data_IF_473336798853
#
_entry.id   IF_473336798853
#
_cell.length_a   1.000
_cell.length_b   1.000
_cell.length_c   1.000
_cell.angle_alpha   90.00
_cell.angle_beta   90.00
_cell.angle_gamma   90.00
#
_symmetry.space_group_name_H-M   'P 1'
#
loop_
_entity.id
_entity.type
_entity.pdbx_description
1 polymer ?
#
# COMPACT_ATOMS: atom_id res chain seq x y z
N UNK A 1 -4.46 27.19 -17.71
CA UNK A 1 -4.68 25.73 -17.76
C UNK A 1 -4.31 25.05 -18.07
N UNK A 2 -3.54 24.83 -19.39
CA UNK A 2 -2.76 23.76 -19.96
C UNK A 2 -1.76 23.10 -18.79
N UNK A 3 -1.19 24.07 -18.26
CA UNK A 3 0.28 23.51 -17.33
C UNK A 3 -0.07 22.56 -16.21
N UNK A 4 -1.49 22.72 -15.49
CA UNK A 4 -2.00 22.04 -14.70
C UNK A 4 -2.39 20.64 -15.36
N UNK A 5 -2.50 20.61 -16.43
CA UNK A 5 -3.22 18.99 -17.21
C UNK A 5 -2.17 18.40 -17.66
N UNK A 6 -1.05 19.29 -18.05
CA UNK A 6 0.40 18.94 -18.58
C UNK A 6 1.15 18.21 -17.30
N UNK A 7 0.96 18.84 -15.90
CA UNK A 7 2.13 18.43 -15.42
C UNK A 7 0.97 17.11 -14.43
N UNK A 8 -0.27 16.90 -14.37
CA UNK A 8 -0.99 15.81 -13.92
C UNK A 8 -0.21 14.51 -15.06
N UNK A 9 -0.57 15.03 -16.16
CA UNK A 9 0.09 13.96 -17.42
C UNK A 9 1.14 13.44 -17.34
N UNK A 10 2.19 14.66 -16.85
CA UNK A 10 3.91 14.05 -16.41
C UNK A 10 4.41 13.39 -15.70
N UNK A 11 3.60 13.90 -14.23
CA UNK A 11 3.37 12.99 -12.75
C UNK A 11 2.98 11.76 -12.97
N UNK A 12 2.19 11.15 -13.66
CA UNK A 12 1.40 9.84 -13.67
C UNK A 12 2.61 9.11 -14.32
N UNK A 13 2.73 7.92 -13.91
CA UNK A 13 3.19 6.88 -14.90
C UNK A 13 2.57 6.47 -15.72
N UNK A 14 3.13 6.65 -17.29
CA UNK A 14 2.47 5.87 -18.25
C UNK A 14 1.80 4.89 -17.74
N UNK A 15 0.49 4.47 -17.59
CA UNK A 15 0.05 2.79 -17.40
C UNK A 15 0.60 2.32 -18.17
N UNK A 16 1.05 0.75 -18.33
CA UNK A 16 1.66 -0.02 -18.97
C UNK A 16 -0.15 -0.47 -20.01
N UNK A 17 0.14 -0.72 -20.76
CA UNK A 17 -0.84 -1.15 -21.41
C UNK A 17 -1.61 -2.83 -21.24
N UNK A 18 -0.86 -3.22 -20.74
CA UNK A 18 -1.46 -5.05 -19.87
C UNK A 18 -1.03 -4.14 -18.28
N UNK A 19 -1.03 -3.43 -18.17
CA UNK A 19 -1.20 -2.80 -16.16
C UNK A 19 -2.52 -2.67 -16.09
N UNK A 20 -3.09 -1.69 -17.18
CA UNK A 20 -5.02 -2.07 -16.82
C UNK A 20 -5.25 -3.24 -16.87
N UNK A 21 -5.06 -3.98 -15.74
CA UNK A 21 -5.87 -5.06 -14.97
C UNK A 21 -7.71 -4.27 -15.38
N UNK A 22 -7.69 -4.59 -16.51
CA UNK A 22 -9.24 -3.78 -17.12
C UNK A 22 -10.36 -4.46 -16.36
N UNK A 23 -10.84 -3.86 -15.20
CA UNK A 23 -12.06 -4.37 -14.33
C UNK A 23 -12.61 -4.01 -15.38
N UNK A 24 -13.77 -5.17 -15.49
CA UNK A 24 -15.04 -5.29 -16.92
C UNK A 24 -15.67 -3.96 -16.21
N UNK A 25 -16.27 -3.44 -17.38
CA UNK A 25 -17.22 -2.00 -17.01
C UNK A 25 -18.07 -2.44 -15.76
N UNK A 26 -18.79 -2.99 -15.76
CA UNK A 26 -19.87 -3.73 -14.71
C UNK A 26 -19.54 -3.84 -13.39
N UNK A 27 -18.03 -4.16 -13.01
CA UNK A 27 -17.05 -4.06 -11.81
C UNK A 27 -16.81 -2.79 -11.68
N UNK A 28 -16.37 -1.60 -12.76
CA UNK A 28 -15.80 -0.15 -12.44
C UNK A 28 -17.32 0.35 -12.18
N UNK A 29 -18.94 0.14 -12.08
CA UNK A 29 -19.71 0.94 -11.62
C UNK A 29 -19.91 0.53 -10.58
N UNK A 30 -19.80 -1.13 -10.41
CA UNK A 30 -19.96 -1.49 -8.98
C UNK A 30 -19.13 -0.79 -7.90
N UNK A 31 -17.96 -0.90 -8.28
CA UNK A 31 -16.43 0.13 -7.36
C UNK A 31 -16.73 1.44 -7.69
N UNK A 32 -18.15 2.04 -8.12
CA UNK A 32 -18.04 3.53 -8.05
C UNK A 32 -19.02 3.92 -7.32
N UNK A 33 -20.35 3.18 -7.03
CA UNK A 33 -21.37 2.50 -6.34
C UNK A 33 -20.88 2.87 -5.18
N UNK A 34 -20.01 1.71 -4.44
CA UNK A 34 -19.83 1.34 -3.33
C UNK A 34 -18.82 2.42 -2.70
N UNK A 35 -17.89 3.09 -3.39
CA UNK A 35 -17.36 4.49 -3.09
C UNK A 35 -18.12 5.53 -2.70
N UNK A 36 -19.25 5.91 -3.78
CA UNK A 36 -19.95 6.60 -3.23
C UNK A 36 -20.75 6.70 -2.10
N UNK A 37 -21.40 5.96 -1.98
CA UNK A 37 -22.00 5.34 -0.54
C UNK A 37 -21.03 5.32 0.49
N UNK A 38 -19.84 5.07 0.32
CA UNK A 38 -19.13 5.34 1.31
C UNK A 38 -18.87 6.53 1.70
N UNK A 39 -18.57 7.51 0.41
CA UNK A 39 -18.53 8.94 0.83
C UNK A 39 -19.45 9.86 1.71
N UNK A 40 -20.68 8.90 1.23
CA UNK A 40 -22.36 9.70 2.60
C UNK A 40 -21.92 9.32 3.69
N UNK A 41 -21.77 7.92 3.77
CA UNK A 41 -22.05 7.20 5.12
C UNK A 41 -20.54 8.48 6.05
N UNK A 42 -19.04 8.03 5.60
CA UNK A 42 -18.63 8.89 5.95
C UNK A 42 -19.03 10.45 6.63
N UNK A 43 -19.60 10.75 5.81
CA UNK A 43 -20.17 12.34 6.18
C UNK A 43 -20.86 12.68 7.38
N UNK A 44 -21.79 11.89 6.97
CA UNK A 44 -23.31 11.63 7.64
C UNK A 44 -23.39 10.93 9.01
N UNK A 45 -22.58 9.61 8.50
CA UNK A 45 -22.07 9.05 9.49
C UNK A 45 -23.76 8.27 10.74
N UNK A 46 -24.90 7.98 9.62
CA UNK A 46 -26.10 7.56 9.97
C UNK A 46 -25.80 6.14 10.11
N UNK A 47 -26.82 5.47 10.55
CA UNK A 47 -27.30 3.72 10.27
C UNK A 47 -27.85 3.32 8.76
N UNK A 48 -28.45 4.34 7.95
CA UNK A 48 -29.27 4.26 6.94
C UNK A 48 -27.93 4.14 5.90
N UNK A 49 -27.43 5.10 5.80
CA UNK A 49 -26.11 4.97 4.93
C UNK A 49 -24.89 4.30 5.20
N UNK A 50 -24.94 3.49 6.28
CA UNK A 50 -23.76 2.49 6.63
C UNK A 50 -24.13 1.26 6.43
N UNK A 51 -26.08 1.32 6.53
CA UNK A 51 -26.43 0.03 5.26
C UNK A 51 -25.95 -0.35 4.17
N UNK A 52 -26.89 1.23 3.20
CA UNK A 52 -26.33 1.25 1.96
C UNK A 52 -24.86 0.86 1.17
N UNK A 53 -24.07 1.25 2.33
CA UNK A 53 -22.65 1.04 1.97
C UNK A 53 -22.40 0.09 2.22
N UNK A 54 -22.70 -0.63 3.22
CA UNK A 54 -22.50 -2.63 3.37
C UNK A 54 -23.46 -3.16 2.65
N UNK A 55 -24.16 -2.90 1.93
CA UNK A 55 -25.07 -3.73 0.78
C UNK A 55 -24.31 -3.55 -0.51
N UNK A 56 -23.73 -1.93 -1.23
CA UNK A 56 -22.77 -1.71 -1.95
C UNK A 56 -21.46 -2.40 -1.88
N UNK A 57 -20.57 -2.66 -0.91
CA UNK A 57 -19.48 -3.72 -0.84
C UNK A 57 -19.70 -4.68 -0.75
N UNK A 58 -21.34 -5.97 -0.26
CA UNK A 58 -21.15 -6.85 -0.21
C UNK A 58 -21.32 -7.15 -1.91
N UNK A 59 -22.34 -5.79 -2.78
CA UNK A 59 -22.02 -6.71 -4.21
C UNK A 59 -20.49 -6.24 -5.04
N UNK A 60 -19.91 -5.66 -4.51
CA UNK A 60 -19.11 -5.84 -5.00
C UNK A 60 -17.98 -6.38 -4.79
N UNK A 61 -17.80 -7.16 -3.54
CA UNK A 61 -17.24 -8.56 -3.05
C UNK A 61 -17.63 -9.24 -3.84
N UNK A 62 -18.66 -9.98 -3.89
CA UNK A 62 -19.21 -10.65 -4.39
C UNK A 62 -18.95 -11.23 -6.01
N UNK A 63 -19.29 -10.04 -6.60
CA UNK A 63 -18.94 -9.77 -8.24
C UNK A 63 -17.51 -9.59 -8.40
N UNK A 64 -16.69 -9.22 -7.63
CA UNK A 64 -14.64 -9.52 -7.73
C UNK A 64 -14.74 -10.95 -7.11
N UNK A 65 -15.38 -11.65 -6.78
CA UNK A 65 -14.61 -13.12 -6.32
C UNK A 65 -15.30 -14.00 -7.38
N UNK A 66 -16.71 -13.29 -7.92
CA UNK A 66 -17.22 -14.28 -8.94
C UNK A 66 -15.74 -14.17 -10.35
N UNK A 67 -15.52 -12.73 -10.59
CA UNK A 67 -14.77 -12.66 -11.95
C UNK A 67 -13.06 -13.23 -11.34
N UNK A 68 -12.90 -13.64 -9.97
CA UNK A 68 -11.48 -13.75 -10.04
C UNK A 68 -11.78 -15.11 -10.18
N UNK A 69 -12.86 -15.82 -9.42
CA UNK A 69 -12.98 -17.50 -9.67
C UNK A 69 -12.53 -17.70 -11.07
N UNK A 70 -13.71 -16.93 -12.22
CA UNK A 70 -14.04 -17.32 -14.29
C UNK A 70 -12.23 -17.42 -13.88
N UNK A 71 -11.30 -16.02 -13.72
CA UNK A 71 -10.14 -15.88 -14.27
C UNK A 71 -9.24 -17.20 -13.82
N UNK A 72 -9.62 -17.41 -13.13
CA UNK A 72 -8.60 -18.18 -12.62
C UNK A 72 -9.01 -20.08 -13.35
N UNK A 73 -10.23 -20.04 -13.40
CA UNK A 73 -10.75 -21.72 -13.89
C UNK A 73 -10.25 -21.60 -14.88
N UNK A 74 -10.45 -20.46 -15.73
CA UNK A 74 -9.64 -19.76 -17.63
C UNK A 74 -8.38 -20.46 -17.56
N UNK A 75 -7.62 -19.68 -16.25
CA UNK A 75 -6.14 -19.66 -16.70
C UNK A 75 -6.06 -21.13 -16.50
N UNK A 76 -6.29 -21.97 -15.61
CA UNK A 76 -6.46 -23.58 -15.02
C UNK A 76 -6.60 -23.89 -16.27
N UNK A 77 -7.45 -24.01 -17.27
CA UNK A 77 -8.18 -24.67 -18.63
C UNK A 77 -6.91 -24.37 -19.42
N UNK A 78 -6.24 -23.17 -19.42
CA UNK A 78 -4.97 -22.93 -20.31
C UNK A 78 -4.04 -23.55 -20.08
N UNK A 79 -3.64 -24.23 -18.51
CA UNK A 79 -2.06 -24.54 -18.77
C UNK A 79 -1.83 -25.53 -19.69
N UNK A 80 -0.59 -25.54 -19.93
CA UNK A 80 0.00 -26.37 -20.80
C UNK A 80 1.33 -26.91 -20.67
N UNK A 81 2.38 -27.82 -21.19
CA UNK A 81 3.49 -28.43 -20.38
C UNK A 81 4.52 -27.86 -21.94
N UNK A 82 4.18 -27.54 -23.09
CA UNK A 82 4.81 -27.01 -24.21
C UNK A 82 5.32 -25.35 -24.05
N UNK A 83 4.52 -25.01 -23.33
CA UNK A 83 4.40 -23.26 -23.12
C UNK A 83 4.82 -22.91 -21.88
N UNK A 84 5.47 -24.11 -21.24
CA UNK A 84 6.43 -23.56 -19.60
C UNK A 84 5.36 -23.41 -18.73
N UNK A 85 3.42 -23.19 -18.94
CA UNK A 85 2.60 -22.31 -18.66
C UNK A 85 2.42 -23.60 -16.99
N UNK A 86 2.22 -24.09 -17.24
CA UNK A 86 2.11 -25.45 -15.94
C UNK A 86 3.14 -25.59 -15.15
N UNK A 87 4.48 -25.42 -15.83
CA UNK A 87 6.35 -25.58 -14.86
C UNK A 87 6.12 -23.93 -13.54
N UNK A 88 5.56 -22.89 -14.65
CA UNK A 88 5.91 -21.51 -13.77
C UNK A 88 4.52 -21.69 -12.65
N UNK A 89 3.23 -22.06 -13.10
CA UNK A 89 1.70 -22.19 -12.30
C UNK A 89 2.52 -23.83 -11.30
N UNK A 90 3.09 -24.16 -11.49
CA UNK A 90 3.61 -25.50 -10.04
C UNK A 90 4.29 -24.73 -9.19
N UNK A 91 5.66 -23.94 -10.41
CA UNK A 91 7.05 -23.47 -9.33
C UNK A 91 6.39 -22.11 -8.54
N UNK A 92 5.22 -21.61 -8.61
CA UNK A 92 4.59 -20.62 -7.76
C UNK A 92 3.60 -20.94 -6.65
N UNK A 93 3.41 -22.52 -6.81
CA UNK A 93 2.76 -22.78 -5.69
C UNK A 93 3.70 -23.85 -4.75
N UNK A 94 4.58 -24.11 -5.13
CA UNK A 94 6.24 -24.71 -4.55
C UNK A 94 6.85 -23.32 -3.85
N UNK A 95 6.95 -22.65 -4.33
CA UNK A 95 7.52 -21.47 -4.03
C UNK A 95 7.18 -21.04 -2.54
N UNK A 96 8.02 -21.27 -1.53
CA UNK A 96 7.50 -20.69 -0.04
C UNK A 96 7.57 -19.24 -0.33
N UNK A 97 6.80 -18.45 0.32
CA UNK A 97 7.24 -17.34 0.63
C UNK A 97 7.99 -17.00 1.67
N UNK A 98 8.83 -16.01 1.20
CA UNK A 98 9.65 -15.68 1.94
C UNK A 98 8.88 -14.79 4.01
N UNK A 99 9.02 -15.87 4.80
CA UNK A 99 8.70 -15.23 5.92
C UNK A 99 9.13 -13.70 6.14
N UNK A 100 8.21 -13.31 6.64
CA UNK A 100 8.68 -11.67 7.02
C UNK A 100 9.51 -12.15 8.28
N UNK A 101 10.96 -11.47 8.10
CA UNK A 101 11.84 -11.48 9.58
C UNK A 101 11.29 -11.37 11.14
N UNK A 102 11.32 -11.89 11.75
CA UNK A 102 10.78 -11.41 13.30
C UNK A 102 11.94 -10.37 13.49
N UNK A 103 11.05 -9.39 14.15
CA UNK A 103 12.21 -8.03 14.64
C UNK A 103 12.98 -8.50 15.44
N UNK A 104 14.34 -8.05 15.56
CA UNK A 104 15.27 -8.42 16.37
C UNK A 104 15.49 -7.31 17.58
N UNK A 105 15.63 -7.49 18.81
CA UNK A 105 16.61 -6.41 19.35
C UNK A 105 17.90 -6.35 18.84
N UNK A 106 18.44 -5.05 18.45
CA UNK A 106 19.97 -5.13 18.01
C UNK A 106 20.69 -5.01 19.05
N UNK A 107 20.79 -4.73 20.56
CA UNK A 107 21.31 -5.32 21.34
C UNK A 107 21.79 -6.88 21.69
N UNK A 108 20.72 -7.75 21.65
CA UNK A 108 20.32 -9.17 22.24
C UNK A 108 20.50 -9.97 21.21
N UNK A 109 20.36 -9.09 19.76
CA UNK A 109 20.05 -10.12 18.44
C UNK A 109 18.90 -11.01 18.61
N UNK A 110 18.35 -11.57 20.02
CA UNK A 110 16.63 -11.94 19.82
C UNK A 110 15.16 -11.25 19.15
N UNK A 111 14.68 -12.46 18.83
CA UNK A 111 13.37 -11.95 18.34
C UNK A 111 12.82 -11.43 19.07
N UNK A 112 11.99 -10.33 18.95
CA UNK A 112 10.97 -9.84 20.03
C UNK A 112 9.85 -10.28 20.09
N UNK A 113 9.39 -11.17 20.83
CA UNK A 113 7.69 -11.92 21.05
C UNK A 113 6.85 -10.93 21.89
N UNK A 114 7.11 -10.33 22.47
CA UNK A 114 6.12 -9.54 23.16
C UNK A 114 5.42 -7.96 22.29
N UNK A 115 4.67 -7.71 22.37
CA UNK A 115 4.50 -6.16 21.56
C UNK A 115 5.48 -5.19 22.29
N UNK A 116 5.04 -4.89 23.22
CA UNK A 116 5.95 -4.30 24.18
C UNK A 116 7.55 -3.99 23.63
N UNK A 117 7.84 -5.41 23.73
CA UNK A 117 9.22 -5.20 23.45
C UNK A 117 9.65 -4.96 21.72
N UNK A 118 8.36 -5.12 20.73
CA UNK A 118 8.15 -4.26 19.34
C UNK A 118 8.58 -3.16 19.30
N UNK A 119 7.32 -2.48 20.29
CA UNK A 119 7.04 -0.91 20.45
C UNK A 119 8.39 -0.02 20.88
N UNK A 120 9.54 -1.06 22.42
CA UNK A 120 10.58 -0.27 22.27
C UNK A 120 11.83 -0.38 21.63
N UNK A 121 11.79 -1.29 20.57
CA UNK A 121 12.56 -1.47 19.87
C UNK A 121 12.56 -0.74 18.30
N UNK A 122 11.53 -0.29 18.35
CA UNK A 122 10.92 0.98 17.22
C UNK A 122 11.20 2.44 17.80
N UNK A 123 11.29 2.14 19.16
CA UNK A 123 10.98 3.79 19.53
C UNK A 123 12.55 4.28 19.79
N UNK A 124 13.40 3.11 20.14
CA UNK A 124 14.65 3.08 20.45
C UNK A 124 15.50 3.62 18.63
N UNK A 125 15.06 2.91 17.77
CA UNK A 125 15.51 2.99 16.74
C UNK A 125 14.96 4.27 16.09
N UNK A 126 13.57 4.87 16.02
CA UNK A 126 13.92 5.90 15.67
C UNK A 126 13.78 7.43 16.29
N UNK A 127 14.22 6.82 17.78
CA UNK A 127 15.19 8.17 18.18
C UNK A 127 16.66 7.97 17.65
N UNK A 128 17.39 7.07 17.16
CA UNK A 128 18.55 6.92 17.00
C UNK A 128 18.41 7.74 15.75
N UNK A 129 17.86 7.67 14.96
CA UNK A 129 17.65 7.84 13.20
C UNK A 129 17.27 9.50 13.14
N UNK A 130 16.40 10.05 14.19
CA UNK A 130 15.82 11.46 14.54
C UNK A 130 16.85 12.36 15.34
N UNK A 131 18.06 11.47 15.70
CA UNK A 131 19.04 12.52 16.81
C UNK A 131 19.51 13.39 15.46
N UNK A 132 19.80 14.13 15.86
CA UNK A 132 20.73 15.34 15.05
C UNK A 132 22.12 14.95 15.41
N UNK A 133 22.45 14.37 13.88
CA UNK A 133 23.86 14.02 14.22
C UNK A 133 25.06 15.30 14.62
N UNK A 134 25.79 15.26 15.26
CA UNK A 134 27.21 15.96 15.86
C UNK A 134 28.13 16.51 14.47
N UNK A 135 27.12 17.30 13.74
CA UNK A 135 28.03 18.24 12.72
C UNK A 135 27.87 19.26 13.16
N UNK A 136 28.26 19.93 14.03
CA UNK A 136 28.46 21.58 14.57
C UNK A 136 29.62 21.91 13.08
N UNK A 137 29.26 22.82 12.49
CA UNK A 137 30.45 23.78 12.15
C UNK A 137 30.38 25.21 12.94
N UNK A 138 31.19 24.92 13.67
CA UNK A 138 31.75 26.13 14.43
C UNK A 138 31.98 27.65 13.97
N UNK A 139 31.36 27.32 12.87
CA UNK A 139 31.87 29.06 11.54
C UNK A 139 30.23 29.46 11.90
N UNK A 140 29.42 28.22 10.95
CA UNK A 140 27.93 28.99 11.39
C UNK A 140 27.18 28.92 12.17
N UNK A 141 27.77 28.28 13.31
CA UNK A 141 27.05 28.44 14.76
C UNK A 141 27.10 29.73 15.39
N UNK A 142 28.56 30.44 14.68
CA UNK A 142 29.06 31.56 15.42
C UNK A 142 28.64 32.08 14.78
N UNK A 143 28.01 32.79 13.91
CA UNK A 143 27.27 33.30 12.86
C UNK A 143 26.29 33.49 13.25
N UNK A 144 25.13 32.19 13.49
CA UNK A 144 24.13 32.50 14.22
C UNK A 144 23.75 32.81 15.56
N UNK A 145 25.20 32.81 16.12
CA UNK A 145 24.84 33.74 17.55
C UNK A 145 25.02 35.17 17.59
N UNK A 146 25.66 35.43 16.45
CA UNK A 146 26.42 36.85 15.85
C UNK A 146 24.64 37.84 15.57
N UNK A 147 24.04 37.28 14.69
CA UNK A 147 23.08 37.06 14.41
C UNK A 147 22.06 37.84 15.27
N UNK A 148 21.57 36.65 16.39
CA UNK A 148 20.92 36.86 17.12
C UNK A 148 20.96 38.23 18.40
N UNK A 149 22.10 38.19 18.29
CA UNK A 149 22.48 39.28 19.34
C UNK A 149 22.75 40.67 18.44
N UNK A 150 22.35 40.66 17.74
CA UNK A 150 22.27 41.88 16.86
C UNK A 150 20.76 42.66 16.42
N UNK A 151 19.98 41.65 16.82
CA UNK A 151 18.22 41.82 16.72
C UNK A 151 18.30 42.40 18.01
#
# INVERSE_FOLDING_TARGET
MSDITNAYNNSSRPLKYHEELYLPPHLKELKTARNRSKKVWQRFRDPTSKNLFNCAQARFRNAMSEFNQSIYISQNEQLNIYDGTLWRRTNRLKSKRSEIPQLKNPGTNLPSHTDLEKTEIIADHLESQFTPNDFGDPNTERTVEKSIREF
#
